data_IF_301574909129
#
_entry.id   IF_301574909129
#
_cell.length_a   1.000
_cell.length_b   1.000
_cell.length_c   1.000
_cell.angle_alpha   90.00
_cell.angle_beta   90.00
_cell.angle_gamma   90.00
#
_symmetry.space_group_name_H-M   'P 1'
#
loop_
_entity.id
_entity.type
_entity.pdbx_description
1 polymer ?
#
# COMPACT_ATOMS: atom_id res chain seq x y z
N UNK A 1 -12.41 2.66 19.74
CA UNK A 1 -11.51 2.59 18.49
C UNK A 1 -10.74 4.37 19.02
N UNK A 2 -9.98 4.08 18.51
CA UNK A 2 -9.06 5.95 18.36
C UNK A 2 -9.45 6.38 17.27
N UNK A 3 -10.11 7.31 17.09
CA UNK A 3 -10.48 8.00 15.98
C UNK A 3 -9.56 9.02 15.22
N UNK A 4 -8.65 10.01 16.17
CA UNK A 4 -7.68 10.63 15.46
C UNK A 4 -6.25 9.68 15.06
N UNK A 5 -5.54 9.52 14.19
CA UNK A 5 -3.85 9.44 14.11
C UNK A 5 -3.16 10.86 14.19
N UNK A 6 -2.41 10.52 14.73
CA UNK A 6 -1.21 11.81 15.15
C UNK A 6 0.39 11.43 14.92
N UNK A 7 1.08 12.30 13.82
CA UNK A 7 2.27 11.93 13.95
C UNK A 7 2.94 12.88 14.98
N UNK A 8 3.53 12.06 16.08
CA UNK A 8 3.84 12.72 17.19
C UNK A 8 5.37 12.22 17.86
N UNK A 9 6.56 12.43 17.82
CA UNK A 9 7.51 12.26 19.00
C UNK A 9 6.86 11.50 19.80
N UNK A 10 7.67 9.50 19.73
CA UNK A 10 7.38 9.04 20.45
C UNK A 10 8.71 8.70 21.33
N UNK A 11 8.96 9.09 22.76
CA UNK A 11 10.31 9.39 23.73
C UNK A 11 9.93 8.22 24.12
N UNK A 12 10.98 7.10 24.29
CA UNK A 12 10.85 5.62 24.99
C UNK A 12 11.80 5.98 26.31
N UNK A 13 12.02 6.60 26.87
CA UNK A 13 12.94 7.15 27.91
C UNK A 13 11.83 8.33 28.78
N UNK A 14 10.38 8.54 27.93
CA UNK A 14 9.31 9.15 28.91
C UNK A 14 8.28 8.18 29.56
N UNK A 15 8.20 7.76 30.69
CA UNK A 15 7.21 6.72 31.06
C UNK A 15 5.87 7.46 30.88
N UNK A 16 5.43 8.77 30.80
CA UNK A 16 4.37 9.28 30.73
C UNK A 16 3.54 9.23 28.84
N UNK A 17 4.61 8.86 28.38
CA UNK A 17 4.55 9.05 26.67
C UNK A 17 4.21 7.02 26.23
N UNK A 18 5.01 6.09 26.75
CA UNK A 18 4.80 4.98 26.62
C UNK A 18 4.04 4.09 27.76
N UNK A 19 4.18 4.75 28.75
CA UNK A 19 3.07 3.59 29.76
C UNK A 19 4.55 3.32 30.71
N UNK A 20 3.99 2.61 31.71
CA UNK A 20 4.88 2.26 33.31
C UNK A 20 5.51 0.89 32.18
N UNK A 21 4.69 0.12 31.91
CA UNK A 21 4.95 -1.01 31.54
C UNK A 21 5.98 -1.51 30.29
N UNK A 22 5.85 -0.82 29.49
CA UNK A 22 6.89 -0.58 28.35
C UNK A 22 7.94 0.27 28.50
N UNK A 23 8.15 1.43 29.26
CA UNK A 23 9.69 2.10 29.82
C UNK A 23 9.94 1.25 31.03
N UNK A 24 9.80 0.40 31.53
CA UNK A 24 10.60 -0.55 32.13
C UNK A 24 11.43 -1.88 30.95
N UNK A 25 10.69 -2.00 30.22
CA UNK A 25 10.99 -2.73 29.20
C UNK A 25 11.96 -2.55 28.45
N UNK A 26 11.93 -1.61 27.91
CA UNK A 26 12.74 -0.71 27.59
C UNK A 26 14.20 -0.14 28.25
N UNK A 27 13.91 0.04 29.89
CA UNK A 27 14.85 0.25 30.65
C UNK A 27 15.69 -1.12 30.87
N UNK A 28 14.92 -2.52 30.45
CA UNK A 28 15.77 -4.01 30.70
C UNK A 28 16.39 -4.26 29.58
N UNK A 29 16.32 -3.23 28.80
CA UNK A 29 17.30 -3.67 27.26
C UNK A 29 18.73 -2.88 27.48
N UNK A 30 18.80 -2.32 28.32
CA UNK A 30 20.39 -1.60 28.74
C UNK A 30 21.10 -0.84 27.37
N UNK A 31 22.06 -1.60 26.92
CA UNK A 31 22.58 -1.36 25.24
C UNK A 31 21.75 -1.28 24.67
N UNK A 32 20.68 -1.39 24.12
CA UNK A 32 19.81 -1.60 22.90
C UNK A 32 18.40 -1.25 23.25
N UNK A 33 18.62 0.13 24.29
CA UNK A 33 17.46 1.13 24.44
C UNK A 33 16.59 1.50 22.75
N UNK A 34 15.45 1.66 23.11
CA UNK A 34 14.43 2.23 21.34
C UNK A 34 15.08 3.73 21.75
N UNK A 35 15.76 4.35 21.11
CA UNK A 35 15.50 6.04 20.44
C UNK A 35 14.14 6.53 20.54
N UNK A 36 14.39 7.99 20.64
CA UNK A 36 12.75 8.88 20.51
C UNK A 36 12.94 8.85 19.03
N UNK A 37 11.60 8.15 18.92
CA UNK A 37 11.38 8.55 17.36
C UNK A 37 10.22 8.43 16.68
N UNK A 38 9.95 9.62 15.80
CA UNK A 38 7.97 10.11 15.15
C UNK A 38 7.42 8.53 14.93
N UNK A 39 6.35 8.57 15.22
CA UNK A 39 5.48 7.62 15.01
C UNK A 39 4.01 8.34 14.66
N UNK A 40 3.29 7.88 13.94
CA UNK A 40 1.84 7.65 13.79
C UNK A 40 1.14 7.03 14.66
N UNK A 41 0.52 7.51 15.42
CA UNK A 41 -0.20 6.67 16.51
C UNK A 41 -1.80 6.93 16.23
N UNK A 42 -2.82 6.04 17.01
CA UNK A 42 -4.00 6.51 17.33
C UNK A 42 -3.88 7.18 18.00
N UNK A 43 -5.09 7.99 18.92
CA UNK A 43 -4.79 9.27 19.96
C UNK A 43 -6.53 9.44 19.86
N UNK A 44 -7.15 9.83 20.85
CA UNK A 44 -8.30 10.46 20.85
C UNK A 44 -8.24 12.34 21.34
N UNK A 45 -7.38 12.77 20.50
CA UNK A 45 -7.06 14.33 20.85
C UNK A 45 -6.09 14.31 19.86
N UNK A 46 -5.93 15.45 18.95
CA UNK A 46 -5.06 16.18 17.81
C UNK A 46 -4.54 17.49 17.98
N UNK A 47 -3.85 18.23 17.63
CA UNK A 47 -3.14 19.33 17.90
C UNK A 47 -2.60 19.89 16.29
N UNK A 48 -3.09 20.72 15.70
CA UNK A 48 -3.00 21.59 14.45
C UNK A 48 -2.76 20.40 13.57
N UNK A 49 -4.32 19.82 13.36
CA UNK A 49 -4.70 18.31 12.12
C UNK A 49 -5.14 19.13 11.39
N UNK A 50 -4.70 19.06 9.80
CA UNK A 50 -5.81 19.44 9.05
C UNK A 50 -6.79 18.37 8.81
N UNK A 51 -8.17 18.70 8.67
CA UNK A 51 -9.07 17.32 8.77
C UNK A 51 -10.00 17.84 7.44
N UNK A 52 -10.59 17.03 6.81
CA UNK A 52 -11.86 17.32 5.45
C UNK A 52 -12.95 17.18 6.00
N UNK A 53 -13.96 18.37 5.82
CA UNK A 53 -15.19 18.67 6.30
C UNK A 53 -16.12 17.00 6.54
N UNK A 54 -16.29 16.11 5.89
CA UNK A 54 -16.91 14.92 6.34
C UNK A 54 -16.86 14.38 7.54
N UNK A 55 -15.17 14.49 7.44
CA UNK A 55 -14.48 13.43 8.84
C UNK A 55 -14.52 13.95 9.86
N UNK A 56 -14.52 15.55 9.93
CA UNK A 56 -14.79 16.59 10.91
C UNK A 56 -15.81 16.80 11.63
N UNK A 57 -17.15 16.71 10.48
CA UNK A 57 -18.38 16.52 10.66
C UNK A 57 -18.66 15.39 11.55
N UNK A 58 -18.34 14.12 10.82
CA UNK A 58 -18.44 12.99 11.80
C UNK A 58 -17.88 12.80 12.68
N UNK A 59 -16.52 13.12 13.28
CA UNK A 59 -16.24 13.37 14.33
C UNK A 59 -16.99 14.22 15.41
N UNK A 60 -17.57 15.47 15.14
CA UNK A 60 -18.29 16.08 15.84
C UNK A 60 -19.74 15.74 16.41
N UNK A 61 -20.61 14.46 15.61
CA UNK A 61 -21.91 13.67 15.46
C UNK A 61 -21.02 12.82 16.30
N UNK A 62 -20.07 12.33 16.99
CA UNK A 62 -19.28 11.00 17.33
C UNK A 62 -18.86 11.88 19.07
N UNK A 63 -19.07 13.60 19.37
CA UNK A 63 -18.74 13.76 20.41
C UNK A 63 -17.56 14.21 20.63
N UNK A 64 -16.65 14.50 19.39
CA UNK A 64 -15.29 15.37 19.39
C UNK A 64 -15.88 16.81 19.49
N UNK A 65 -14.79 17.28 20.12
CA UNK A 65 -14.92 18.95 20.18
C UNK A 65 -13.47 19.37 19.86
N UNK A 66 -14.05 20.58 19.08
CA UNK A 66 -12.85 21.64 18.12
C UNK A 66 -12.73 22.19 19.62
N UNK A 67 -11.70 22.23 19.85
CA UNK A 67 -11.18 23.67 20.61
C UNK A 67 -10.07 24.50 20.51
N UNK A 68 -9.69 24.64 18.84
CA UNK A 68 -9.40 25.88 18.50
C UNK A 68 -9.41 25.47 17.10
N UNK A 69 -9.35 26.40 16.04
CA UNK A 69 -9.50 26.52 14.53
C UNK A 69 -8.09 27.51 14.30
N UNK A 70 -7.53 27.30 13.26
CA UNK A 70 -6.07 27.98 12.69
C UNK A 70 -6.43 28.32 11.34
N UNK A 71 -7.27 27.47 10.45
CA UNK A 71 -7.50 28.06 9.23
C UNK A 71 -8.40 27.46 8.37
N UNK A 72 -8.93 27.65 7.42
CA UNK A 72 -9.79 27.59 7.11
C UNK A 72 -9.79 27.20 4.69
N UNK A 73 -9.62 26.14 4.40
CA UNK A 73 -9.13 25.92 2.62
C UNK A 73 -10.70 25.47 2.59
N UNK A 74 -10.89 26.56 1.45
CA UNK A 74 -12.38 26.22 0.87
C UNK A 74 -11.82 25.36 -0.25
N UNK A 75 -12.64 23.63 -0.61
CA UNK A 75 -12.42 23.07 -1.56
C UNK A 75 -14.07 22.66 -2.11
N UNK A 76 -13.73 22.68 -3.25
CA UNK A 76 -15.35 22.16 -4.03
C UNK A 76 -15.44 20.45 -4.34
N UNK A 77 -16.52 19.99 -4.02
CA UNK A 77 -16.56 18.66 -4.40
C UNK A 77 -16.91 18.37 -6.13
N UNK A 78 -15.75 17.47 -5.78
CA UNK A 78 -15.98 16.94 -8.14
C UNK A 78 -15.77 15.74 -8.13
N UNK A 79 -16.61 14.78 -8.81
CA UNK A 79 -16.52 13.54 -9.23
C UNK A 79 -15.41 13.23 -10.57
N UNK A 80 -14.08 13.36 -10.35
CA UNK A 80 -13.29 13.90 -11.34
C UNK A 80 -12.58 12.53 -11.45
N UNK A 81 -12.83 11.32 -11.01
CA UNK A 81 -11.81 10.39 -11.02
C UNK A 81 -12.85 9.17 -11.29
N UNK A 82 -14.41 9.49 -11.32
CA UNK A 82 -15.32 8.44 -11.35
C UNK A 82 -15.52 7.86 -13.18
N UNK A 83 -14.93 8.28 -14.23
CA UNK A 83 -14.31 7.31 -15.32
C UNK A 83 -13.31 6.37 -14.74
N UNK A 84 -12.24 7.35 -14.41
CA UNK A 84 -10.87 6.34 -14.01
C UNK A 84 -11.40 4.85 -13.02
N UNK A 85 -11.97 5.24 -11.98
CA UNK A 85 -12.56 4.06 -10.79
C UNK A 85 -13.17 3.13 -11.34
N UNK A 86 -14.48 3.80 -12.42
CA UNK A 86 -15.37 2.95 -12.84
C UNK A 86 -14.37 1.94 -13.92
N UNK A 87 -13.11 2.51 -14.70
CA UNK A 87 -12.21 1.74 -15.58
C UNK A 87 -11.64 1.10 -14.65
N UNK A 88 -11.31 0.95 -13.64
CA UNK A 88 -10.56 0.23 -12.76
C UNK A 88 -11.29 -0.99 -12.00
N UNK A 89 -12.56 -0.71 -11.61
CA UNK A 89 -13.51 -1.24 -11.05
C UNK A 89 -14.10 -2.65 -12.40
N UNK A 90 -14.14 -1.91 -13.83
CA UNK A 90 -14.46 -3.25 -14.86
C UNK A 90 -13.95 -3.84 -14.86
N UNK A 91 -12.12 -3.28 -15.21
CA UNK A 91 -11.03 -4.33 -15.57
C UNK A 91 -11.08 -5.75 -14.99
N UNK A 92 -11.05 -5.31 -13.29
CA UNK A 92 -11.36 -6.19 -11.74
C UNK A 92 -12.34 -7.29 -12.51
N UNK A 93 -13.78 -6.69 -12.57
CA UNK A 93 -15.01 -7.47 -12.98
C UNK A 93 -14.49 -8.29 -13.95
N UNK A 94 -14.11 -8.20 -15.09
CA UNK A 94 -13.26 -9.08 -16.20
C UNK A 94 -12.82 -9.79 -15.26
N UNK A 95 -11.34 -9.37 -15.42
CA UNK A 95 -10.64 -10.54 -14.55
C UNK A 95 -11.37 -11.42 -13.47
N UNK A 96 -12.26 -11.24 -13.21
CA UNK A 96 -12.54 -11.95 -11.94
C UNK A 96 -13.46 -13.16 -12.92
N UNK A 97 -14.02 -12.67 -13.84
CA UNK A 97 -15.44 -14.03 -14.84
C UNK A 97 -13.91 -14.65 -15.61
N UNK A 98 -12.98 -14.11 -16.52
CA UNK A 98 -12.25 -14.37 -17.24
C UNK A 98 -10.65 -14.54 -16.92
N UNK A 99 -9.97 -15.61 -16.30
CA UNK A 99 -8.80 -15.63 -15.97
C UNK A 99 -7.83 -15.73 -16.75
N UNK A 100 -7.99 -14.93 -18.10
CA UNK A 100 -6.82 -15.13 -19.51
C UNK A 100 -6.52 -13.30 -19.14
N UNK A 101 -7.59 -12.14 -18.70
CA UNK A 101 -7.44 -10.75 -17.76
C UNK A 101 -7.45 -10.61 -16.75
N UNK A 102 -6.57 -11.60 -16.13
CA UNK A 102 -6.02 -11.61 -14.62
C UNK A 102 -5.02 -10.66 -14.38
N UNK A 103 -3.89 -11.14 -15.36
CA UNK A 103 -3.30 -9.80 -15.28
C UNK A 103 -3.58 -8.40 -15.67
N UNK A 104 -4.64 -8.23 -16.34
CA UNK A 104 -4.59 -6.80 -16.68
C UNK A 104 -5.61 -6.21 -15.58
N UNK A 105 -5.80 -7.24 -14.96
CA UNK A 105 -7.05 -6.67 -13.57
C UNK A 105 -5.79 -6.64 -12.09
N UNK A 106 -4.91 -6.92 -12.54
CA UNK A 106 -3.99 -7.19 -10.96
C UNK A 106 -3.24 -5.42 -11.65
N UNK A 107 -2.71 -5.48 -12.89
CA UNK A 107 -2.31 -4.02 -13.61
C UNK A 107 -3.07 -2.75 -13.12
N UNK A 108 -4.59 -3.32 -13.47
CA UNK A 108 -5.01 -2.34 -13.16
C UNK A 108 -5.31 -1.64 -12.13
N UNK A 109 -5.78 -2.68 -10.89
CA UNK A 109 -5.58 -2.46 -9.45
C UNK A 109 -4.46 -1.48 -9.30
N UNK A 110 -2.82 -2.01 -9.69
CA UNK A 110 -1.86 -1.89 -9.36
C UNK A 110 -1.84 0.18 -10.02
N UNK A 111 -2.33 0.22 -11.06
CA UNK A 111 -2.98 1.69 -11.51
C UNK A 111 -3.01 2.49 -10.71
N UNK A 112 -4.74 1.75 -10.08
CA UNK A 112 -5.71 2.71 -9.17
C UNK A 112 -4.80 3.24 -8.12
N UNK A 113 -4.30 2.03 -7.51
CA UNK A 113 -3.63 1.83 -5.94
C UNK A 113 -2.09 2.82 -6.05
N UNK A 114 -1.55 2.91 -7.42
CA UNK A 114 -0.32 3.60 -7.15
C UNK A 114 -0.41 5.53 -7.21
N UNK A 115 -2.04 5.95 -7.89
CA UNK A 115 -1.62 6.90 -8.38
C UNK A 115 -2.14 7.97 -7.23
N UNK A 116 -2.30 7.36 -5.99
CA UNK A 116 -2.73 7.91 -4.55
C UNK A 116 -1.24 8.49 -4.62
N UNK A 117 -0.53 7.42 -4.53
CA UNK A 117 0.67 7.47 -3.81
C UNK A 117 1.60 8.11 -4.38
N UNK A 118 1.33 8.96 -5.90
CA UNK A 118 1.87 9.63 -6.64
C UNK A 118 1.27 10.99 -6.40
N UNK A 119 -0.01 11.48 -6.09
CA UNK A 119 -0.10 12.73 -5.15
C UNK A 119 0.33 12.59 -3.54
N UNK A 120 0.54 12.10 -3.00
CA UNK A 120 1.25 12.36 -1.82
C UNK A 120 3.05 12.27 -1.79
N UNK A 121 3.29 12.16 -2.74
CA UNK A 121 5.02 12.06 -2.80
C UNK A 121 5.70 13.26 -2.51
N UNK A 122 6.26 12.83 -1.19
CA UNK A 122 7.33 13.75 -1.15
C UNK A 122 8.66 14.07 -1.85
N UNK A 123 8.56 14.97 -2.45
CA UNK A 123 9.20 15.32 -3.77
C UNK A 123 10.96 16.39 -3.17
N UNK A 124 10.47 16.13 -1.54
CA UNK A 124 11.78 17.07 -0.88
C UNK A 124 12.82 15.99 -0.47
N UNK A 125 12.63 14.46 -0.57
CA UNK A 125 13.71 13.59 -0.63
C UNK A 125 13.94 13.28 -1.61
N UNK A 126 13.48 13.72 -2.80
CA UNK A 126 13.97 13.10 -4.17
C UNK A 126 15.62 14.09 -4.71
N UNK A 127 16.30 13.71 -4.61
CA UNK A 127 18.07 13.30 -5.01
C UNK A 127 18.70 13.73 -6.55
N UNK A 128 19.80 14.10 -6.95
CA UNK A 128 20.04 14.11 -8.14
C UNK A 128 21.34 13.53 -7.83
N UNK A 129 21.51 11.99 -8.95
CA UNK A 129 22.65 11.40 -9.34
C UNK A 129 23.41 11.69 -9.86
N UNK A 130 24.65 11.55 -9.87
CA UNK A 130 25.89 12.58 -10.87
C UNK A 130 26.84 11.82 -11.25
N UNK A 131 27.53 11.16 -11.93
CA UNK A 131 28.92 10.24 -12.21
C UNK A 131 29.79 11.28 -12.17
N UNK A 132 30.67 11.24 -11.80
CA UNK A 132 31.85 11.90 -11.80
C UNK A 132 33.47 11.40 -11.80
N UNK A 133 34.32 11.74 -12.59
CA UNK A 133 35.43 11.07 -12.67
C UNK A 133 36.61 12.12 -11.97
N UNK A 134 37.44 11.61 -11.25
CA UNK A 134 38.64 12.65 -10.94
C UNK A 134 38.22 13.90 -10.22
N UNK A 135 39.24 15.00 -10.67
CA UNK A 135 39.15 16.16 -9.94
C UNK A 135 37.61 16.90 -9.31
N UNK A 136 36.67 16.43 -10.51
CA UNK A 136 35.44 17.12 -10.13
C UNK A 136 34.76 16.51 -8.83
N UNK A 137 35.47 15.59 -8.40
CA UNK A 137 34.87 14.82 -7.38
C UNK A 137 34.85 15.71 -5.86
N UNK A 138 36.23 16.35 -6.02
CA UNK A 138 36.33 17.25 -4.68
C UNK A 138 35.44 18.53 -4.51
N UNK A 139 35.31 19.46 -5.55
CA UNK A 139 34.18 20.43 -5.94
C UNK A 139 32.77 19.70 -5.58
N UNK A 140 32.26 18.33 -5.95
CA UNK A 140 30.74 18.32 -5.53
C UNK A 140 30.90 17.70 -3.91
N UNK A 141 31.52 16.98 -3.40
CA UNK A 141 31.23 16.68 -1.65
C UNK A 141 31.55 18.66 -1.03
N UNK A 142 32.40 19.27 -1.18
CA UNK A 142 32.39 20.37 -0.99
C UNK A 142 30.89 21.74 -1.14
N UNK A 143 30.38 20.96 -2.01
CA UNK A 143 28.75 21.43 -2.18
C UNK A 143 27.65 21.35 -1.32
N UNK A 144 27.06 22.75 -1.04
CA UNK A 144 26.21 22.40 -0.03
C UNK A 144 24.74 21.59 0.30
N UNK A 145 24.63 21.12 -1.24
CA UNK A 145 23.79 20.05 -1.75
C UNK A 145 24.59 18.92 -1.74
N UNK A 146 25.44 18.40 -1.23
CA UNK A 146 26.37 17.21 -1.07
C UNK A 146 25.83 16.26 -0.17
N UNK A 147 25.08 15.11 -0.45
CA UNK A 147 24.37 14.40 0.49
C UNK A 147 25.15 13.45 0.46
N UNK A 148 25.80 12.43 -0.44
CA UNK A 148 26.72 11.29 -0.23
C UNK A 148 27.24 11.00 -1.66
N UNK A 149 28.29 9.71 -1.49
CA UNK A 149 29.01 9.07 -2.40
C UNK A 149 29.38 7.90 -2.16
N UNK A 150 28.81 7.32 -3.26
CA UNK A 150 29.31 5.86 -3.59
C UNK A 150 30.34 5.61 -4.63
N UNK A 151 31.59 5.26 -4.62
CA UNK A 151 32.81 4.74 -5.18
C UNK A 151 32.22 3.52 -5.94
N UNK A 152 32.26 3.93 -7.17
CA UNK A 152 33.02 2.90 -8.21
C UNK A 152 33.76 2.49 -8.95
N UNK A 153 34.15 1.65 -9.47
CA UNK A 153 35.37 1.21 -9.83
C UNK A 153 36.41 1.98 -10.47
N UNK A 154 35.84 2.86 -12.21
CA UNK A 154 36.49 4.11 -12.67
C UNK A 154 35.93 5.63 -12.35
N UNK A 155 35.15 5.51 -11.38
CA UNK A 155 33.84 6.53 -11.31
C UNK A 155 33.45 6.55 -9.85
N UNK A 156 32.44 8.34 -9.39
CA UNK A 156 32.47 8.00 -8.33
C UNK A 156 30.78 8.53 -8.46
N UNK A 157 29.39 7.37 -7.71
CA UNK A 157 28.27 8.02 -7.89
C UNK A 157 28.07 9.01 -6.41
N UNK A 158 27.71 10.23 -7.22
CA UNK A 158 27.53 11.25 -6.67
C UNK A 158 26.26 12.01 -6.18
N UNK A 159 25.77 11.80 -4.93
CA UNK A 159 24.39 12.08 -4.65
C UNK A 159 24.57 13.25 -3.98
N UNK A 160 23.27 14.49 -4.46
CA UNK A 160 23.21 15.68 -4.54
C UNK A 160 21.20 15.71 -3.78
N UNK A 161 21.42 17.20 -2.91
CA UNK A 161 20.22 17.56 -2.77
C UNK A 161 19.57 18.36 -3.78
N UNK A 162 18.30 18.36 -4.05
CA UNK A 162 17.87 19.29 -4.94
C UNK A 162 17.53 20.98 -4.68
N UNK A 163 18.43 21.45 -5.42
CA UNK A 163 18.27 23.16 -4.56
C UNK A 163 17.12 23.71 -5.17
N UNK A 164 16.29 23.57 -5.60
CA UNK A 164 14.81 24.26 -5.91
C UNK A 164 14.16 22.59 -5.65
N UNK A 165 13.01 22.60 -5.35
CA UNK A 165 11.93 21.53 -5.50
C UNK A 165 10.58 22.39 -6.32
N UNK A 166 10.15 21.43 -7.30
CA UNK A 166 8.84 22.24 -7.58
C UNK A 166 7.91 21.10 -7.66
N UNK A 167 7.17 21.63 -6.92
CA UNK A 167 6.11 20.39 -5.94
C UNK A 167 4.89 20.38 -7.15
N UNK A 168 5.29 19.62 -8.13
CA UNK A 168 3.62 19.64 -8.93
C UNK A 168 2.61 18.72 -8.63
N UNK A 169 2.79 18.11 -7.41
CA UNK A 169 1.84 16.77 -6.94
C UNK A 169 0.69 17.38 -6.07
N UNK A 170 -0.59 17.25 -6.02
CA UNK A 170 -2.31 17.71 -6.11
C UNK A 170 -1.85 17.01 -4.03
N UNK A 171 -1.19 16.90 -3.44
CA UNK A 171 -0.89 16.60 -2.16
C UNK A 171 -2.68 16.71 -1.50
N UNK A 172 -3.39 17.37 -1.70
CA UNK A 172 -4.39 17.74 -0.60
C UNK A 172 -5.37 16.82 -1.37
N UNK A 173 -4.96 15.97 -2.64
CA UNK A 173 -6.13 15.04 -2.78
C UNK A 173 -5.36 13.27 -1.69
N UNK A 174 -4.17 13.55 -2.11
CA UNK A 174 -3.87 12.16 -0.98
C UNK A 174 -4.19 12.17 0.67
N UNK A 175 -4.29 13.69 0.96
CA UNK A 175 -4.79 13.97 1.98
C UNK A 175 -6.67 13.55 2.24
N UNK A 176 -7.17 13.96 1.40
CA UNK A 176 -8.54 13.86 1.21
C UNK A 176 -8.45 12.22 0.84
N UNK A 177 -8.40 11.56 0.54
CA UNK A 177 -8.63 10.14 -0.09
C UNK A 177 -8.33 9.42 1.06
N UNK A 178 -6.87 9.60 1.94
CA UNK A 178 -6.49 8.69 3.17
C UNK A 178 -7.80 9.27 4.35
N UNK A 179 -8.16 10.11 4.40
CA UNK A 179 -9.61 10.51 5.28
C UNK A 179 -10.49 10.03 5.19
N UNK A 180 -11.24 10.11 3.70
CA UNK A 180 -12.42 9.79 3.45
C UNK A 180 -12.87 8.38 3.35
N UNK A 181 -11.07 7.62 3.21
CA UNK A 181 -11.53 5.89 3.39
C UNK A 181 -11.47 5.81 5.40
N UNK A 182 -10.38 6.39 6.06
CA UNK A 182 -10.70 6.59 7.33
C UNK A 182 -12.05 6.59 7.60
N UNK A 183 -12.72 7.60 7.55
CA UNK A 183 -14.06 7.89 7.67
C UNK A 183 -14.84 6.58 7.48
N UNK A 184 -14.85 6.18 6.24
CA UNK A 184 -15.39 4.93 5.71
C UNK A 184 -15.45 3.58 7.13
N UNK A 185 -14.17 3.42 7.05
CA UNK A 185 -13.80 2.51 8.13
C UNK A 185 -14.51 2.94 9.78
N UNK A 186 -14.42 4.05 9.97
CA UNK A 186 -15.08 4.44 11.20
C UNK A 186 -16.18 4.05 11.36
N UNK A 187 -16.98 4.61 9.72
CA UNK A 187 -18.21 4.40 9.48
C UNK A 187 -18.70 3.11 9.55
N UNK A 188 -18.01 2.42 9.62
CA UNK A 188 -18.33 1.08 9.49
C UNK A 188 -18.14 0.30 10.63
N UNK A 189 -17.34 0.52 11.89
CA UNK A 189 -16.98 0.09 13.07
C UNK A 189 -18.07 0.83 13.82
N UNK A 190 -18.61 2.11 13.73
CA UNK A 190 -19.57 2.55 14.78
C UNK A 190 -20.90 2.36 14.23
N UNK A 191 -21.09 3.18 12.85
CA UNK A 191 -22.56 3.02 12.66
C UNK A 191 -22.61 1.82 11.79
N UNK A 192 -22.35 0.75 11.43
CA UNK A 192 -22.33 -0.53 10.96
C UNK A 192 -22.73 -1.81 12.10
N UNK A 193 -21.05 -1.73 12.78
CA UNK A 193 -20.74 -2.93 13.24
C UNK A 193 -21.57 -2.55 14.98
N UNK A 194 -21.16 -1.51 15.59
CA UNK A 194 -21.41 -1.11 16.94
C UNK A 194 -22.91 -1.27 16.72
N UNK A 195 -23.64 -0.61 15.97
CA UNK A 195 -25.29 -0.38 16.11
C UNK A 195 -25.82 -1.48 15.93
N UNK A 196 -25.57 -2.74 14.88
CA UNK A 196 -26.42 -3.62 14.49
C UNK A 196 -26.09 -4.87 15.67
N UNK A 197 -24.79 -4.64 16.37
CA UNK A 197 -24.74 -6.03 16.92
C UNK A 197 -24.29 -5.88 18.49
N UNK A 198 -24.50 -6.35 19.60
CA UNK A 198 -24.47 -6.17 20.80
C UNK A 198 -23.06 -6.53 20.86
N UNK A 199 -22.55 -5.39 22.04
CA UNK A 199 -21.01 -5.70 22.65
C UNK A 199 -20.60 -6.66 23.29
N UNK A 200 -21.51 -7.84 23.65
CA UNK A 200 -21.12 -9.26 23.76
C UNK A 200 -20.76 -9.91 22.91
N UNK A 201 -21.59 -9.34 21.69
CA UNK A 201 -21.06 -10.68 20.23
C UNK A 201 -20.48 -10.37 19.42
N UNK A 202 -19.51 -9.51 19.72
CA UNK A 202 -18.10 -9.03 18.67
C UNK A 202 -17.05 -8.44 19.32
N UNK A 203 -15.93 -8.86 18.81
CA UNK A 203 -14.38 -8.36 19.56
C UNK A 203 -13.87 -8.19 18.42
N UNK A 204 -13.22 -6.90 18.13
CA UNK A 204 -12.56 -6.57 16.91
C UNK A 204 -11.29 -6.51 17.30
N UNK A 205 -10.39 -7.77 16.39
CA UNK A 205 -8.57 -8.24 17.17
C UNK A 205 -8.24 -7.34 15.99
N UNK A 206 -8.05 -7.07 14.79
CA UNK A 206 -7.07 -6.39 14.14
C UNK A 206 -7.55 -5.38 12.85
N UNK A 207 -7.27 -4.78 12.88
CA UNK A 207 -7.79 -3.50 12.00
C UNK A 207 -5.77 -3.46 10.47
N UNK A 208 -5.95 -3.27 9.23
CA UNK A 208 -5.11 -2.95 8.57
C UNK A 208 -6.20 -1.94 7.36
N UNK A 209 -5.66 -0.75 7.16
CA UNK A 209 -5.93 0.18 6.61
C UNK A 209 -7.58 -0.04 5.74
N UNK A 210 -7.85 -1.24 5.09
CA UNK A 210 -9.29 -1.21 4.54
C UNK A 210 -9.54 -2.44 4.99
N UNK A 211 -9.33 -3.22 6.05
CA UNK A 211 -9.60 -4.68 6.47
C UNK A 211 -10.02 -4.58 7.78
N UNK A 212 -10.54 -5.37 7.99
CA UNK A 212 -11.18 -5.35 9.57
C UNK A 212 -11.22 -7.07 9.88
N UNK A 213 -10.53 -7.69 11.40
CA UNK A 213 -10.92 -8.44 11.56
C UNK A 213 -11.80 -8.78 12.92
N UNK A 214 -12.79 -9.30 12.96
CA UNK A 214 -13.78 -9.42 13.65
C UNK A 214 -14.33 -10.75 14.15
N UNK A 215 -14.23 -10.93 15.37
CA UNK A 215 -14.73 -12.59 16.28
C UNK A 215 -16.48 -11.96 16.99
N UNK A 216 -17.02 -12.94 15.94
CA UNK A 216 -17.93 -12.88 16.65
C UNK A 216 -19.04 -14.12 16.83
N UNK A 217 -19.56 -14.18 18.06
CA UNK A 217 -20.50 -14.87 18.98
C UNK A 217 -20.99 -16.12 18.36
N UNK A 218 -21.37 -15.99 17.36
CA UNK A 218 -22.65 -17.02 16.41
C UNK A 218 -21.47 -16.72 15.08
N UNK A 219 -22.12 -17.89 14.33
CA UNK A 219 -22.13 -18.63 12.75
C UNK A 219 -21.75 -17.59 12.00
N UNK A 220 -23.47 -17.05 12.11
CA UNK A 220 -24.19 -16.38 10.92
C UNK A 220 -24.38 -14.91 11.43
N UNK A 221 -23.41 -14.33 11.77
CA UNK A 221 -23.68 -12.96 12.51
C UNK A 221 -24.57 -11.93 11.84
N UNK A 222 -24.42 -11.50 10.48
CA UNK A 222 -25.52 -10.65 9.96
C UNK A 222 -26.66 -11.71 9.66
N UNK A 223 -27.43 -12.85 10.50
CA UNK A 223 -28.67 -13.48 10.50
C UNK A 223 -29.25 -13.68 11.81
N UNK A 224 -27.76 -13.84 12.85
CA UNK A 224 -28.04 -14.52 14.33
C UNK A 224 -27.69 -13.78 15.18
N UNK A 225 -26.78 -12.50 15.32
CA UNK A 225 -26.42 -11.59 15.80
C UNK A 225 -26.96 -10.43 15.35
N UNK A 226 -27.55 -10.21 14.41
CA UNK A 226 -28.42 -8.86 14.98
C UNK A 226 -29.13 -8.16 15.96
N UNK A 227 -28.84 -7.35 16.82
CA UNK A 227 -30.27 -6.34 17.65
C UNK A 227 -31.43 -7.31 17.19
N UNK A 228 -32.72 -7.74 17.53
CA UNK A 228 -33.82 -7.79 17.26
C UNK A 228 -34.67 -6.70 16.89
N UNK A 229 -34.14 -5.34 17.73
CA UNK A 229 -35.35 -4.49 17.72
C UNK A 229 -34.66 -3.70 16.41
N UNK A 230 -33.36 -3.98 15.99
CA UNK A 230 -32.90 -2.89 14.65
C UNK A 230 -33.02 -4.19 13.09
N UNK A 231 -33.89 -5.13 13.09
CA UNK A 231 -33.92 -6.36 12.28
C UNK A 231 -34.19 -5.73 10.72
N UNK A 232 -35.61 -4.93 11.20
CA UNK A 232 -36.13 -4.70 9.55
C UNK A 232 -35.56 -3.44 9.02
N UNK A 233 -34.82 -2.45 10.19
CA UNK A 233 -34.01 -1.72 9.72
C UNK A 233 -32.62 -2.38 9.23
N UNK A 234 -31.96 -3.34 9.41
CA UNK A 234 -30.98 -4.47 9.18
C UNK A 234 -31.20 -4.40 7.59
N UNK A 235 -32.47 -5.62 7.13
CA UNK A 235 -32.82 -5.90 6.32
C UNK A 235 -33.23 -4.57 5.12
N UNK A 236 -33.62 -3.53 5.62
CA UNK A 236 -33.27 -2.21 4.48
C UNK A 236 -32.34 -1.75 4.15
N UNK A 237 -31.31 -1.38 5.12
CA UNK A 237 -29.85 -0.38 4.81
C UNK A 237 -28.59 -1.59 4.55
N UNK A 238 -28.87 -2.71 4.68
CA UNK A 238 -27.39 -3.96 4.82
C UNK A 238 -26.81 -3.57 3.44
N UNK A 239 -27.22 -3.42 2.39
CA UNK A 239 -26.61 -2.71 0.93
C UNK A 239 -25.85 -1.71 0.90
N UNK A 240 -26.18 -0.61 2.02
CA UNK A 240 -25.52 0.41 1.89
C UNK A 240 -23.69 -0.07 2.85
N UNK A 241 -23.65 -1.22 2.95
CA UNK A 241 -22.22 -1.63 3.65
C UNK A 241 -22.07 -3.09 3.07
N UNK A 242 -22.80 -3.45 2.66
CA UNK A 242 -22.32 -5.01 1.92
C UNK A 242 -22.62 -5.26 0.21
N UNK A 243 -21.83 -6.32 -0.07
CA UNK A 243 -22.80 -6.47 -1.16
C UNK A 243 -23.93 -6.93 -1.25
N UNK A 244 -24.82 -6.56 -2.32
CA UNK A 244 -26.13 -7.74 -2.48
C UNK A 244 -25.74 -8.72 -2.90
N UNK A 245 -26.62 -9.47 -2.54
CA UNK A 245 -27.12 -11.27 -2.30
C UNK A 245 -27.97 -11.97 -3.04
N UNK A 246 -28.82 -10.96 -3.38
CA UNK A 246 -30.52 -11.56 -3.89
C UNK A 246 -30.55 -12.19 -5.32
N UNK A 247 -29.14 -12.17 -5.81
CA UNK A 247 -28.23 -13.23 -6.73
C UNK A 247 -27.03 -13.27 -7.56
N UNK A 248 -26.78 -13.92 -8.00
CA UNK A 248 -25.18 -14.49 -8.24
C UNK A 248 -24.87 -13.13 -9.00
N UNK A 249 -25.24 -12.50 -9.73
CA UNK A 249 -24.75 -11.88 -10.82
C UNK A 249 -24.81 -10.15 -9.97
N UNK A 250 -25.10 -9.96 -9.13
CA UNK A 250 -25.12 -8.73 -8.60
C UNK A 250 -24.18 -8.43 -7.57
N UNK A 251 -24.34 -9.59 -6.93
CA UNK A 251 -23.41 -9.98 -5.88
C UNK A 251 -21.93 -10.34 -6.51
N UNK A 252 -21.37 -10.26 -7.93
CA UNK A 252 -20.30 -10.57 -8.41
C UNK A 252 -20.41 -9.24 -8.94
N UNK A 253 -20.81 -8.36 -8.90
CA UNK A 253 -20.66 -7.01 -9.52
C UNK A 253 -20.23 -5.86 -8.34
N UNK A 254 -21.11 -6.19 -7.30
CA UNK A 254 -20.65 -5.37 -6.29
C UNK A 254 -19.67 -6.11 -5.31
N UNK A 255 -18.86 -7.06 -5.43
CA UNK A 255 -17.63 -7.71 -5.22
C UNK A 255 -16.20 -6.41 -5.36
N UNK A 256 -16.61 -5.62 -6.41
CA UNK A 256 -15.78 -4.85 -6.72
C UNK A 256 -16.36 -3.37 -6.50
N UNK A 257 -17.48 -3.34 -6.19
CA UNK A 257 -18.46 -2.18 -6.16
C UNK A 257 -17.46 -1.21 -5.15
N UNK A 258 -17.05 -0.23 -4.92
CA UNK A 258 -16.28 0.59 -4.23
C UNK A 258 -17.42 1.08 -3.06
N UNK A 259 -16.46 1.11 -1.78
CA UNK A 259 -16.75 1.59 -0.64
C UNK A 259 -17.91 0.52 0.03
N UNK A 260 -18.34 -0.88 -0.36
CA UNK A 260 -18.79 -1.51 -0.12
C UNK A 260 -17.56 -2.62 0.59
N UNK A 261 -17.95 -3.71 2.15
CA UNK A 261 -17.82 -4.12 2.26
C UNK A 261 -17.53 -5.59 2.50
N UNK A 262 -16.84 -6.38 2.04
CA UNK A 262 -16.91 -7.94 1.71
C UNK A 262 -16.34 -9.07 2.67
N UNK A 263 -17.02 -9.74 2.88
CA UNK A 263 -16.32 -11.06 3.13
C UNK A 263 -14.87 -11.76 2.39
N UNK A 264 -13.57 -11.12 2.96
CA UNK A 264 -12.39 -11.69 2.38
C UNK A 264 -11.79 -13.39 2.65
N UNK A 265 -12.41 -13.13 4.04
CA UNK A 265 -11.76 -14.50 4.37
C UNK A 265 -12.70 -14.85 5.94
N UNK A 266 -13.03 -16.22 6.36
CA UNK A 266 -13.42 -16.36 7.49
C UNK A 266 -12.73 -17.68 7.96
N UNK A 267 -12.46 -17.63 9.25
CA UNK A 267 -12.03 -19.18 9.97
C UNK A 267 -12.03 -18.89 11.36
N UNK A 268 -11.94 -20.05 12.75
CA UNK A 268 -12.59 -20.41 13.98
C UNK A 268 -11.94 -19.60 14.43
N UNK A 269 -10.37 -19.29 14.53
CA UNK A 269 -9.70 -18.37 15.87
C UNK A 269 -8.87 -17.76 14.92
N UNK A 270 -8.09 -16.79 15.63
CA UNK A 270 -6.97 -15.63 15.21
C UNK A 270 -5.62 -15.84 16.64
N UNK A 271 -4.63 -15.69 16.59
CA UNK A 271 -3.66 -15.09 17.22
C UNK A 271 -3.22 -13.76 16.67
N UNK A 272 -3.53 -12.31 16.93
CA UNK A 272 -2.87 -11.33 17.03
C UNK A 272 -1.91 -10.66 18.13
N UNK A 273 -0.68 -10.78 17.50
CA UNK A 273 0.33 -10.30 18.51
C UNK A 273 0.81 -8.79 18.36
N UNK A 274 0.69 -8.57 17.19
CA UNK A 274 0.99 -6.51 17.15
C UNK A 274 0.46 -6.75 15.74
N UNK A 275 0.28 -5.47 15.20
CA UNK A 275 -0.10 -4.53 13.60
C UNK A 275 0.75 -5.56 12.77
N UNK A 276 0.09 -5.94 11.54
CA UNK A 276 0.37 -6.85 10.87
C UNK A 276 1.38 -8.24 11.28
N UNK A 277 1.30 -8.83 12.33
CA UNK A 277 1.76 -9.91 12.71
C UNK A 277 0.70 -10.72 13.63
N UNK A 278 0.36 -11.76 12.78
CA UNK A 278 -1.29 -13.01 13.37
C UNK A 278 -1.07 -13.75 12.52
N UNK A 279 -1.46 -14.98 13.22
CA UNK A 279 -2.20 -15.97 12.85
C UNK A 279 -3.21 -16.46 12.38
N UNK A 280 -3.92 -16.66 11.20
CA UNK A 280 -5.73 -17.21 11.54
C UNK A 280 -5.43 -18.40 11.17
N UNK A 281 -6.44 -18.90 12.01
CA UNK A 281 -6.66 -20.58 11.82
C UNK A 281 -7.96 -21.27 10.72
N UNK A 282 -7.52 -22.11 9.62
CA UNK A 282 -9.12 -21.70 8.97
C UNK A 282 -9.77 -23.47 9.53
N UNK A 283 -11.12 -22.94 9.38
CA UNK A 283 -11.98 -24.22 9.71
C UNK A 283 -11.98 -25.47 9.06
N UNK A 284 -11.21 -25.87 8.64
CA UNK A 284 -11.10 -27.58 8.46
C UNK A 284 -10.00 -28.19 9.21
N UNK A 285 -10.55 -29.93 9.12
CA UNK A 285 -9.70 -30.91 9.92
C UNK A 285 -8.30 -30.66 9.74
N UNK A 286 -7.45 -30.66 8.36
CA UNK A 286 -6.28 -30.02 8.29
C UNK A 286 -5.61 -28.49 9.20
N UNK A 287 -6.50 -27.57 9.90
CA UNK A 287 -6.28 -26.88 10.55
C UNK A 287 -5.17 -25.28 9.51
N UNK A 288 -5.53 -25.26 8.33
CA UNK A 288 -4.21 -24.91 7.46
C UNK A 288 -4.47 -23.34 8.42
N UNK A 289 -3.50 -22.66 8.02
CA UNK A 289 -3.34 -21.53 8.77
C UNK A 289 -2.87 -20.42 7.23
N UNK A 290 -3.37 -18.95 7.80
CA UNK A 290 -2.68 -18.08 7.10
C UNK A 290 -1.91 -16.68 8.27
N UNK A 291 -1.00 -16.94 7.49
CA UNK A 291 0.01 -15.89 8.56
C UNK A 291 0.92 -14.79 7.95
N UNK A 292 0.29 -14.01 9.06
CA UNK A 292 0.95 -12.43 8.33
C UNK A 292 1.84 -12.24 9.33
N UNK A 293 3.23 -11.72 8.90
CA UNK A 293 4.05 -11.23 9.81
C UNK A 293 5.63 -10.06 8.62
N UNK A 294 5.27 -8.80 9.40
CA UNK A 294 5.51 -7.91 7.83
C UNK A 294 6.97 -7.67 8.71
N UNK A 295 7.91 -7.94 7.65
CA UNK A 295 8.90 -7.83 7.67
C UNK A 295 10.19 -8.62 8.03
N UNK A 296 9.20 -10.18 8.24
CA UNK A 296 10.01 -11.73 8.47
C UNK A 296 9.78 -11.95 6.87
N UNK A 297 10.96 -13.03 6.63
CA UNK A 297 10.76 -13.66 5.57
C UNK A 297 9.99 -15.13 5.52
N UNK A 298 8.98 -15.23 4.64
CA UNK A 298 8.15 -16.72 4.62
C UNK A 298 8.40 -17.12 3.82
N UNK A 299 8.96 -17.07 2.63
CA UNK A 299 8.92 -17.76 1.73
C UNK A 299 9.95 -19.01 1.97
N UNK A 300 9.80 -20.55 1.14
CA UNK A 300 10.53 -21.49 1.44
C UNK A 300 10.36 -21.99 2.32
N UNK A 301 9.57 -22.75 3.29
CA UNK A 301 9.52 -22.83 4.41
C UNK A 301 10.33 -21.94 5.05
N UNK A 302 11.13 -20.57 5.21
CA UNK A 302 12.02 -20.28 6.25
C UNK A 302 11.39 -19.81 7.42
N UNK A 303 11.81 -19.50 8.55
CA UNK A 303 10.98 -19.45 9.62
C UNK A 303 9.55 -20.13 10.07
N UNK A 304 9.29 -21.40 9.16
CA UNK A 304 7.99 -21.90 9.71
C UNK A 304 8.27 -22.63 11.46
N UNK A 305 9.74 -22.72 11.93
CA UNK A 305 9.49 -23.15 13.18
C UNK A 305 9.23 -22.29 13.93
N UNK A 306 9.17 -21.08 13.41
CA UNK A 306 8.72 -19.84 14.29
C UNK A 306 7.22 -19.05 13.78
N UNK A 307 7.17 -19.16 12.49
CA UNK A 307 5.54 -19.09 11.94
C UNK A 307 4.61 -19.82 12.19
N UNK A 308 4.32 -20.47 13.23
CA UNK A 308 3.65 -21.57 13.67
C UNK A 308 2.52 -21.54 14.57
N UNK A 309 1.33 -21.88 14.71
CA UNK A 309 0.34 -21.90 15.90
C UNK A 309 1.16 -21.83 16.88
N UNK A 310 1.47 -22.65 17.62
CA UNK A 310 2.40 -23.33 18.87
C UNK A 310 3.55 -22.42 19.23
N UNK A 311 4.15 -21.30 18.14
CA UNK A 311 4.87 -20.25 18.30
C UNK A 311 3.80 -19.34 18.78
N UNK A 312 2.81 -18.76 18.22
CA UNK A 312 2.36 -17.58 18.27
C UNK A 312 0.96 -18.03 19.61
N UNK A 313 0.86 -18.97 19.81
CA UNK A 313 0.14 -19.43 21.51
C UNK A 313 0.86 -18.99 22.39
N UNK A 314 2.20 -19.80 22.40
CA UNK A 314 3.45 -19.22 22.99
C UNK A 314 3.55 -18.38 23.20
N UNK A 315 3.68 -17.30 22.79
CA UNK A 315 4.03 -15.84 23.13
C UNK A 315 2.55 -15.01 23.95
N UNK A 316 1.35 -15.42 23.34
CA UNK A 316 0.23 -15.34 24.28
C UNK A 316 0.36 -15.81 25.90
N UNK A 317 0.54 -16.84 25.66
CA UNK A 317 0.35 -18.38 27.27
C UNK A 317 1.56 -17.39 28.17
N UNK A 318 2.65 -17.48 27.21
CA UNK A 318 4.25 -17.10 28.14
C UNK A 318 4.77 -16.42 28.76
N UNK A 319 3.97 -15.02 27.29
CA UNK A 319 4.59 -13.61 27.95
C UNK A 319 5.98 -13.29 27.25
N UNK A 320 6.68 -14.73 25.87
CA UNK A 320 7.61 -14.28 25.38
C UNK A 320 8.14 -13.54 24.09
N UNK A 321 9.44 -13.21 23.80
CA UNK A 321 9.49 -12.73 22.44
C UNK A 321 9.73 -13.63 21.71
N UNK A 322 9.43 -13.90 20.63
CA UNK A 322 9.64 -14.69 19.31
C UNK A 322 10.84 -13.54 18.45
N UNK A 323 12.40 -14.67 18.31
CA UNK A 323 12.65 -14.20 17.44
C UNK A 323 12.84 -14.50 15.54
N UNK A 324 12.69 -13.83 14.79
CA UNK A 324 12.62 -14.43 13.40
C UNK A 324 14.01 -13.30 13.09
N UNK A 325 14.53 -14.10 11.87
CA UNK A 325 15.25 -13.58 10.90
C UNK A 325 14.52 -12.92 9.95
N UNK A 326 14.43 -11.44 9.94
CA UNK A 326 14.08 -10.59 9.13
C UNK A 326 14.40 -10.26 7.27
N UNK A 327 13.58 -10.03 6.66
CA UNK A 327 14.37 -10.13 5.37
C UNK A 327 15.27 -8.58 5.54
N UNK A 328 16.74 -9.31 5.36
CA UNK A 328 18.09 -8.36 5.31
C UNK A 328 17.80 -7.28 4.85
N UNK A 329 18.12 -6.02 5.05
CA UNK A 329 18.26 -4.45 4.50
C UNK A 329 19.86 -5.19 3.77
N UNK A 330 19.40 -4.33 2.53
CA UNK A 330 20.48 -4.39 1.62
C UNK A 330 21.69 -3.85 1.83
N UNK A 331 22.57 -3.62 2.28
CA UNK A 331 24.01 -3.01 2.56
C UNK A 331 25.17 -3.33 1.67
N UNK A 332 25.55 -2.32 1.17
CA UNK A 332 26.55 -2.40 0.18
C UNK A 332 27.99 -2.30 0.72
N UNK A 333 28.70 -3.85 0.72
CA UNK A 333 30.10 -3.98 0.73
C UNK A 333 31.18 -3.60 0.50
N UNK A 334 31.39 -1.74 0.78
CA UNK A 334 32.74 -1.23 0.37
C UNK A 334 33.84 -2.15 -0.14
N UNK A 335 33.96 -3.23 0.29
CA UNK A 335 36.02 -3.68 0.37
C UNK A 335 35.10 -4.76 -0.65
N UNK A 336 34.23 -5.06 -1.15
CA UNK A 336 33.99 -6.36 -2.27
C UNK A 336 33.04 -5.75 -3.32
N UNK A 337 32.42 -4.91 -2.98
CA UNK A 337 31.24 -4.74 -4.37
C UNK A 337 30.62 -5.17 -4.81
N UNK A 338 29.77 -5.93 -3.52
CA UNK A 338 29.16 -6.99 -3.83
C UNK A 338 27.47 -6.82 -2.92
N UNK A 339 26.13 -6.85 -3.43
CA UNK A 339 25.23 -6.71 -2.35
C UNK A 339 25.37 -7.87 -1.45
N UNK A 340 25.45 -8.05 -0.08
CA UNK A 340 25.95 -9.04 0.83
C UNK A 340 24.27 -9.74 1.93
N UNK A 341 24.02 -10.50 1.78
CA UNK A 341 22.64 -10.59 2.77
C UNK A 341 23.71 -10.97 4.43
N UNK A 342 23.05 -10.46 5.04
CA UNK A 342 23.75 -11.31 6.60
C UNK A 342 22.81 -12.30 7.01
N UNK A 343 23.30 -13.24 6.91
CA UNK A 343 22.80 -14.56 8.00
C UNK A 343 23.76 -14.91 9.02
N UNK A 344 23.63 -14.82 10.36
CA UNK A 344 24.09 -15.63 11.53
C UNK A 344 25.53 -15.65 11.21
N UNK A 345 26.49 -14.95 11.01
CA UNK A 345 28.04 -14.48 11.31
C UNK A 345 28.49 -15.89 9.71
N UNK A 346 27.93 -16.18 9.06
CA UNK A 346 28.90 -16.90 7.39
C UNK A 346 28.42 -15.86 6.01
N UNK A 347 29.51 -15.32 5.27
CA UNK A 347 29.27 -14.87 4.43
C UNK A 347 29.17 -16.13 3.59
N UNK A 348 28.23 -15.57 2.93
CA UNK A 348 27.65 -16.73 1.72
C UNK A 348 27.15 -15.25 0.79
N UNK A 349 27.82 -15.94 -0.69
CA UNK A 349 27.36 -15.19 -1.86
C UNK A 349 26.20 -15.60 -2.47
N UNK A 350 25.63 -15.06 -2.40
CA UNK A 350 24.21 -15.00 -2.81
C UNK A 350 24.04 -14.91 -4.07
N UNK A 351 23.64 -16.39 -4.41
CA UNK A 351 23.17 -16.26 -6.32
C UNK A 351 21.87 -15.37 -5.91
N UNK A 352 22.09 -14.59 -6.96
CA UNK A 352 20.72 -13.58 -7.22
C UNK A 352 20.19 -14.68 -8.22
N UNK A 353 18.97 -14.70 -7.78
CA UNK A 353 17.87 -15.21 -9.03
C UNK A 353 17.70 -13.54 -9.23
N UNK A 354 18.27 -13.92 -11.19
CA UNK A 354 17.90 -13.30 -11.85
C UNK A 354 16.37 -13.19 -11.70
N UNK A 355 15.52 -12.44 -11.63
CA UNK A 355 14.51 -12.54 -12.58
C UNK A 355 14.81 -12.46 -14.09
N UNK A 356 14.75 -13.26 -14.79
CA UNK A 356 15.24 -13.84 -15.80
C UNK A 356 14.19 -12.90 -16.42
N UNK A 357 13.89 -11.70 -16.87
CA UNK A 357 12.93 -10.84 -17.73
C UNK A 357 12.65 -11.52 -18.97
N UNK A 358 13.65 -11.80 -19.64
CA UNK A 358 13.34 -12.75 -20.87
C UNK A 358 13.05 -14.17 -20.39
N UNK A 359 12.66 -15.05 -19.36
CA UNK A 359 11.59 -15.96 -19.31
C UNK A 359 10.33 -15.47 -19.14
N UNK A 360 10.19 -14.34 -18.48
CA UNK A 360 8.80 -13.72 -18.09
C UNK A 360 8.14 -13.14 -20.15
N UNK A 361 9.02 -12.11 -20.40
CA UNK A 361 8.25 -12.12 -22.23
C UNK A 361 8.81 -13.24 -22.61
N UNK A 362 9.57 -14.17 -23.11
CA UNK A 362 9.14 -15.66 -23.69
C UNK A 362 7.97 -16.21 -23.54
N UNK A 363 7.37 -15.97 -22.13
CA UNK A 363 6.28 -16.72 -21.40
C UNK A 363 5.13 -15.84 -22.16
N UNK A 364 5.34 -14.35 -21.89
CA UNK A 364 4.14 -13.59 -22.69
C UNK A 364 4.27 -13.20 -24.62
N UNK A 365 5.72 -13.68 -25.04
CA UNK A 365 5.61 -13.76 -26.14
C UNK A 365 4.53 -15.22 -26.73
N UNK A 366 4.82 -16.40 -26.15
CA UNK A 366 4.31 -17.26 -25.99
C UNK A 366 3.03 -17.45 -26.29
N UNK A 367 2.47 -16.40 -25.29
CA UNK A 367 0.92 -16.51 -24.81
C UNK A 367 0.50 -15.52 -26.23
N UNK A 368 0.87 -14.75 -26.85
CA UNK A 368 0.28 -13.63 -27.70
C UNK A 368 1.60 -14.05 -29.42
N UNK A 369 1.85 -14.70 -29.33
CA UNK A 369 2.21 -15.30 -30.78
C UNK A 369 1.31 -15.51 -31.62
N UNK A 370 0.43 -16.45 -31.45
CA UNK A 370 -0.53 -16.78 -32.25
C UNK A 370 -2.09 -16.06 -32.25
N UNK A 371 -1.90 -14.50 -31.42
CA UNK A 371 -2.98 -13.80 -31.52
C UNK A 371 -2.83 -12.38 -32.78
N UNK A 372 -3.66 -12.24 -33.53
CA UNK A 372 -3.87 -11.68 -34.72
C UNK A 372 -4.11 -9.81 -34.66
N UNK A 373 -4.57 -9.67 -33.32
CA UNK A 373 -5.17 -8.81 -32.45
C UNK A 373 -3.28 -7.76 -31.80
N UNK A 374 -2.26 -7.86 -31.70
CA UNK A 374 -1.14 -8.02 -31.06
C UNK A 374 -0.20 -8.05 -31.72
N UNK A 375 0.20 -6.17 -32.27
CA UNK A 375 1.73 -6.31 -32.94
C UNK A 375 2.80 -6.17 -31.86
N UNK A 376 4.17 -6.76 -32.30
CA UNK A 376 5.30 -6.27 -31.66
C UNK A 376 6.28 -4.76 -32.54
N UNK A 377 6.65 -4.46 -31.77
CA UNK A 377 7.79 -3.51 -32.57
C UNK A 377 8.85 -3.76 -32.54
N UNK A 378 9.94 -3.74 -33.43
CA UNK A 378 11.55 -4.03 -33.13
C UNK A 378 12.27 -2.31 -33.55
N UNK A 379 13.43 -2.69 -33.43
CA UNK A 379 14.18 -1.67 -33.47
C UNK A 379 14.71 -1.22 -35.14
N UNK A 380 14.59 -1.81 -35.97
CA UNK A 380 14.13 -1.81 -37.51
C UNK A 380 12.58 -1.46 -37.95
N UNK A 381 12.66 -0.04 -38.62
CA UNK A 381 11.18 0.17 -38.84
C UNK A 381 10.30 -0.34 -39.78
N UNK A 382 9.76 -1.70 -39.68
CA UNK A 382 8.89 -2.48 -40.36
C UNK A 382 8.16 -3.06 -39.54
N UNK A 383 6.95 -2.74 -39.41
CA UNK A 383 6.05 -3.36 -38.48
C UNK A 383 5.76 -4.86 -38.62
N UNK A 384 5.78 -5.81 -37.64
CA UNK A 384 5.58 -7.47 -38.11
C UNK A 384 4.71 -7.85 -37.70
N UNK A 385 3.96 -8.91 -38.03
CA UNK A 385 2.89 -9.97 -36.78
C UNK A 385 3.52 -10.27 -35.88
N UNK A 386 2.92 -10.50 -34.88
CA UNK A 386 3.75 -11.22 -34.02
C UNK A 386 3.86 -12.60 -34.39
N UNK A 387 3.59 -13.57 -35.79
CA UNK A 387 3.85 -14.85 -36.00
C UNK A 387 4.78 -14.51 -36.84
N UNK A 388 5.64 -13.29 -37.35
CA UNK A 388 6.74 -12.87 -38.24
C UNK A 388 8.23 -12.28 -37.38
N UNK A 389 8.22 -12.43 -36.08
CA UNK A 389 9.00 -11.88 -35.25
C UNK A 389 10.08 -13.35 -34.78
N UNK A 390 11.55 -13.08 -35.22
CA UNK A 390 12.23 -13.84 -34.54
C UNK A 390 13.34 -13.01 -33.79
N UNK A 391 13.70 -13.61 -32.98
CA UNK A 391 14.34 -12.67 -31.86
C UNK A 391 16.21 -12.74 -32.08
N UNK A 392 16.60 -11.76 -32.10
CA UNK A 392 18.29 -11.59 -32.33
C UNK A 392 18.70 -11.18 -30.71
N UNK A 393 20.13 -11.82 -30.37
CA UNK A 393 20.61 -11.62 -29.41
C UNK A 393 21.11 -9.70 -29.29
N UNK A 394 20.97 -9.13 -28.16
CA UNK A 394 21.68 -8.19 -27.82
C UNK A 394 20.83 -6.64 -27.82
N UNK A 395 19.75 -6.52 -28.56
CA UNK A 395 19.06 -4.85 -27.87
C UNK A 395 17.96 -4.69 -27.88
N UNK A 396 17.58 -3.94 -26.83
CA UNK A 396 16.68 -3.51 -26.57
C UNK A 396 16.73 -1.98 -26.05
N UNK A 397 15.36 -1.23 -27.02
CA UNK A 397 15.13 0.33 -26.26
C UNK A 397 14.06 0.12 -26.90
N UNK A 398 12.82 0.83 -25.55
CA UNK A 398 11.85 0.72 -25.12
C UNK A 398 10.69 1.72 -26.61
N UNK A 399 10.20 1.46 -26.97
CA UNK A 399 9.15 2.83 -27.85
C UNK A 399 8.06 1.45 -27.87
N UNK A 400 6.68 2.27 -28.02
CA UNK A 400 5.63 2.36 -28.98
C UNK A 400 5.75 3.73 -28.65
N UNK A 401 5.30 4.42 -30.04
CA UNK A 401 5.28 6.27 -30.37
C UNK A 401 3.95 5.90 -31.14
N UNK A 402 3.40 6.92 -30.04
CA UNK A 402 1.56 7.59 -30.59
C UNK A 402 1.70 8.47 -31.01
N UNK A 403 2.14 9.24 -31.71
CA UNK A 403 2.20 10.96 -32.47
C UNK A 403 1.40 11.28 -31.94
N UNK A 404 1.60 12.53 -31.07
CA UNK A 404 1.67 14.09 -31.09
C UNK A 404 2.89 14.35 -30.59
N UNK A 405 4.08 14.69 -31.04
CA UNK A 405 5.42 15.30 -30.69
C UNK A 405 5.56 16.34 -31.20
N UNK A 406 4.41 17.25 -30.13
CA UNK A 406 4.75 18.83 -30.09
C UNK A 406 4.70 19.04 -28.45
N UNK A 407 4.46 18.57 -27.30
CA UNK A 407 4.70 19.00 -26.20
C UNK A 407 4.95 17.97 -24.85
N UNK A 408 5.81 17.28 -25.34
CA UNK A 408 6.57 16.02 -24.45
C UNK A 408 7.60 16.93 -23.46
N UNK A 409 7.17 16.23 -22.22
CA UNK A 409 8.58 16.89 -21.10
C UNK A 409 9.42 15.60 -20.75
N UNK A 410 11.11 15.77 -21.67
CA UNK A 410 11.99 14.81 -21.87
C UNK A 410 12.13 14.34 -20.61
N UNK A 411 11.98 14.56 -19.56
CA UNK A 411 12.43 14.80 -17.75
C UNK A 411 11.08 13.92 -17.05
N UNK A 412 10.37 13.25 -17.87
CA UNK A 412 9.72 12.62 -17.02
C UNK A 412 9.34 11.21 -17.59
N UNK A 413 9.11 9.93 -17.04
CA UNK A 413 8.97 8.84 -17.63
C UNK A 413 7.59 8.41 -18.51
N UNK A 414 7.71 7.69 -19.36
CA UNK A 414 6.09 7.49 -20.18
C UNK A 414 5.00 7.30 -19.74
N UNK A 415 4.70 6.74 -18.22
CA UNK A 415 3.42 6.82 -17.82
C UNK A 415 3.59 8.20 -16.64
N UNK A 416 4.46 8.73 -16.33
CA UNK A 416 4.20 10.05 -15.84
C UNK A 416 3.63 11.10 -16.83
N UNK A 417 4.06 11.39 -18.44
CA UNK A 417 3.96 11.45 -19.54
C UNK A 417 2.55 11.87 -19.76
N UNK A 418 2.21 10.43 -19.98
CA UNK A 418 0.42 9.81 -19.88
C UNK A 418 -0.49 10.58 -19.17
N UNK A 419 0.34 9.79 -17.86
CA UNK A 419 -0.56 10.56 -16.46
C UNK A 419 -0.97 11.72 -16.71
N UNK A 420 0.29 12.52 -17.48
CA UNK A 420 -0.13 14.21 -17.07
C UNK A 420 -0.76 14.72 -18.36
N UNK A 421 -0.92 13.89 -19.69
CA UNK A 421 -1.52 14.03 -21.01
C UNK A 421 -3.16 13.71 -20.96
N UNK A 422 -3.46 12.44 -19.64
CA UNK A 422 -4.96 12.28 -19.54
C UNK A 422 -5.44 13.36 -18.58
N UNK A 423 -4.49 13.57 -17.71
CA UNK A 423 -4.86 14.69 -16.77
C UNK A 423 -5.14 16.44 -17.38
N UNK A 424 -4.54 16.73 -18.56
CA UNK A 424 -4.23 17.65 -19.26
C UNK A 424 -5.50 18.15 -20.46
N UNK A 425 -6.21 16.73 -20.85
CA UNK A 425 -7.21 16.29 -21.96
C UNK A 425 -7.94 16.53 -20.91
N UNK A 426 -8.31 16.16 -19.52
CA UNK A 426 -9.37 16.13 -18.67
C UNK A 426 -9.33 17.14 -18.47
N UNK A 427 -8.71 18.35 -18.16
CA UNK A 427 -9.03 19.84 -17.75
C UNK A 427 -9.72 20.84 -19.39
N UNK A 428 -8.99 20.60 -19.80
CA UNK A 428 -8.97 21.26 -21.06
C UNK A 428 -10.66 21.04 -21.89
N UNK A 429 -11.02 19.98 -21.36
CA UNK A 429 -12.18 20.00 -21.57
C UNK A 429 -13.10 20.21 -20.16
N UNK A 430 -13.13 20.47 -19.38
CA UNK A 430 -13.38 21.18 -18.25
C UNK A 430 -13.93 22.47 -18.82
N UNK A 431 -12.76 23.20 -19.23
CA UNK A 431 -12.49 24.84 -19.55
C UNK A 431 -13.02 25.25 -20.76
N UNK A 432 -13.30 24.14 -21.77
CA UNK A 432 -14.21 23.94 -23.27
C UNK A 432 -15.78 23.71 -22.97
N UNK A 433 -16.62 23.42 -21.73
CA UNK A 433 -17.57 23.13 -21.47
C UNK A 433 -18.54 24.32 -20.67
N UNK A 434 -17.13 25.44 -20.59
CA UNK A 434 -18.16 26.88 -19.77
C UNK A 434 -18.58 26.36 -18.22
N UNK A 435 -18.01 25.80 -17.01
CA UNK A 435 -17.92 25.51 -15.68
C UNK A 435 -17.24 27.10 -14.86
#
# INVERSE_FOLDING_TARGET
>A
MTRIFKNTLIDCADESVIGHHMYKYNEARKQSLEKPARKLIGSYFGEKILIYAPLLKWYISHGLKISKTYCFIKASSHKAFDPFMEAVSNARREGDVDKSKAMIAEMMKLVGNSAFGRFGMDMSKHKEVKYEYDNAIKSKIEHFTFHGLEELNDSCEITMKKRRLNNKNPIHLSIAIYQLAKLRMLQFYYDCIDFYFDRSDFQYQEMDTDSGYIAFSCENPLKDCIKPELRDHFDEHKYEWFPRDYNAEVAKFDRRTPRLFKEEWRGDAMVSLSVKSYICFLPDEEHKVKVSAKGIQQGRGRNADVLNPDSFETVVRNRVTLRAPGNVGRYFNDSTQRLRGYIEGRVKSTITKKGDWRSTFQEFFDLVKDRDDVDLFTNEDTTKLAKAFEPRDGEARHGIKIGIDEDMNSFLTNAENDAKKILMDYYSKIVSEGV
#
